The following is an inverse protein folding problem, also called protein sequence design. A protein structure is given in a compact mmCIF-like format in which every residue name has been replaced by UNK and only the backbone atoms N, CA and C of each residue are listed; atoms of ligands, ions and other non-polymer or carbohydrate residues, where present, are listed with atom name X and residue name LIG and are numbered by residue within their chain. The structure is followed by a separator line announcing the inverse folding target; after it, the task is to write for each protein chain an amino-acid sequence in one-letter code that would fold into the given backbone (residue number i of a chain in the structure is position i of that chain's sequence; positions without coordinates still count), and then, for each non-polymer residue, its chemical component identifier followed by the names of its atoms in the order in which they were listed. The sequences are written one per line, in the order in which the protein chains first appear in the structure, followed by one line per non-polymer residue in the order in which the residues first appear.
data_IF_554016665594
#
_entry.id   IF_554016665594
#
_cell.length_a   1.000
_cell.length_b   1.000
_cell.length_c   1.000
_cell.angle_alpha   90.00
_cell.angle_beta   90.00
_cell.angle_gamma   90.00
#
_symmetry.space_group_name_H-M   'P 1'
#
loop_
_entity.id
_entity.type
_entity.pdbx_description
1 polymer ?
#
# COMPACT_ATOMS: atom_id res chain seq x y z
N UNK A 1 3.75 4.54 -23.98
CA UNK A 1 3.34 6.02 -24.42
C UNK A 1 1.48 6.21 -24.35
N UNK A 2 0.98 6.61 -22.82
CA UNK A 2 -0.23 6.68 -22.49
C UNK A 2 -1.14 7.23 -23.24
N UNK A 3 -2.03 7.05 -23.86
CA UNK A 3 -3.51 7.26 -24.07
C UNK A 3 -4.15 8.37 -22.92
N UNK A 4 -3.77 9.53 -23.05
CA UNK A 4 -4.53 10.31 -21.88
C UNK A 4 -6.44 10.30 -22.13
N UNK A 5 -6.52 10.26 -21.26
CA UNK A 5 -8.71 10.36 -21.62
C UNK A 5 -8.85 11.43 -21.98
N UNK A 6 -10.08 11.43 -23.17
CA UNK A 6 -10.36 12.56 -24.20
C UNK A 6 -10.97 13.40 -22.83
N UNK A 7 -11.18 14.33 -22.95
CA UNK A 7 -11.66 15.70 -22.19
C UNK A 7 -13.13 15.76 -22.60
N UNK A 8 -14.29 15.53 -21.81
CA UNK A 8 -15.38 15.74 -22.13
C UNK A 8 -16.50 16.97 -21.79
N UNK A 9 -17.31 17.22 -22.15
CA UNK A 9 -17.55 18.45 -21.96
C UNK A 9 -19.49 18.58 -21.51
N UNK A 10 -19.68 18.92 -20.58
CA UNK A 10 -21.58 18.46 -20.57
C UNK A 10 -22.18 20.37 -20.27
N UNK A 11 -23.23 20.25 -21.02
CA UNK A 11 -23.84 21.87 -20.45
C UNK A 11 -24.98 21.31 -19.72
N UNK A 12 -25.02 21.92 -18.93
CA UNK A 12 -26.22 21.74 -17.64
C UNK A 12 -26.39 23.20 -17.14
N UNK A 13 -27.85 23.80 -17.51
CA UNK A 13 -28.34 24.92 -16.21
C UNK A 13 -28.74 24.45 -14.94
N UNK A 14 -28.66 23.64 -14.74
CA UNK A 14 -29.42 23.13 -13.22
C UNK A 14 -28.09 22.81 -11.95
N UNK A 15 -28.32 23.68 -11.01
CA UNK A 15 -27.33 23.37 -9.98
C UNK A 15 -27.53 22.24 -9.35
N UNK A 16 -28.17 21.05 -9.70
CA UNK A 16 -28.34 19.73 -8.58
C UNK A 16 -27.48 18.88 -9.68
N UNK A 17 -27.33 19.56 -11.00
CA UNK A 17 -26.27 18.49 -12.04
C UNK A 17 -25.69 19.23 -11.88
N UNK A 18 -24.62 20.28 -11.82
CA UNK A 18 -23.45 20.53 -11.30
C UNK A 18 -22.93 20.37 -10.22
N UNK A 19 -24.06 19.93 -9.00
CA UNK A 19 -23.40 19.33 -7.61
C UNK A 19 -23.09 18.14 -8.05
N UNK A 20 -23.83 17.06 -9.03
CA UNK A 20 -23.58 15.82 -9.03
C UNK A 20 -22.27 15.54 -9.62
N UNK A 21 -21.93 16.18 -10.54
CA UNK A 21 -20.38 16.39 -11.54
C UNK A 21 -19.24 16.76 -10.29
N UNK A 22 -19.66 17.73 -9.14
CA UNK A 22 -18.61 17.71 -8.57
C UNK A 22 -18.24 16.83 -7.56
N UNK A 23 -19.34 15.86 -7.21
CA UNK A 23 -19.35 15.05 -6.44
C UNK A 23 -18.65 13.75 -7.00
N UNK A 24 -18.64 13.61 -8.04
CA UNK A 24 -18.08 12.36 -8.70
C UNK A 24 -16.75 12.55 -8.88
N UNK A 25 -16.71 11.39 -7.93
CA UNK A 25 -15.11 11.33 -7.89
C UNK A 25 -13.89 10.98 -8.86
N UNK A 26 -14.96 9.83 -9.69
CA UNK A 26 -14.40 9.36 -10.61
C UNK A 26 -14.20 10.08 -11.75
N UNK A 27 -14.64 11.44 -11.83
CA UNK A 27 -14.51 13.05 -12.64
C UNK A 27 -12.92 13.57 -12.26
N UNK A 28 -12.41 14.25 -12.95
CA UNK A 28 -11.70 15.61 -12.53
C UNK A 28 -11.92 16.31 -13.48
N UNK A 29 -13.04 17.79 -12.80
CA UNK A 29 -13.03 19.16 -13.29
C UNK A 29 -12.17 19.80 -13.90
N UNK A 30 -11.97 19.74 -15.60
CA UNK A 30 -10.54 20.61 -15.98
C UNK A 30 -11.23 22.19 -16.13
N UNK A 31 -12.32 22.34 -16.25
CA UNK A 31 -12.57 23.82 -16.26
C UNK A 31 -14.01 23.66 -16.20
N UNK A 32 -14.39 25.22 -15.75
CA UNK A 32 -16.14 25.60 -15.72
C UNK A 32 -16.14 26.87 -16.59
N UNK A 33 -17.26 27.19 -17.18
CA UNK A 33 -16.94 27.84 -18.16
C UNK A 33 -18.54 28.43 -18.28
N UNK A 34 -18.95 29.48 -18.10
CA UNK A 34 -20.20 30.08 -18.25
C UNK A 34 -20.38 30.89 -19.91
N UNK A 35 -21.47 30.16 -20.26
CA UNK A 35 -21.64 30.17 -21.76
C UNK A 35 -22.99 31.47 -21.76
N UNK A 36 -23.59 31.66 -20.60
CA UNK A 36 -24.62 32.54 -20.09
C UNK A 36 -24.89 32.92 -18.90
N UNK A 37 -25.71 33.53 -18.56
CA UNK A 37 -26.22 34.00 -17.31
C UNK A 37 -26.91 32.63 -16.32
N UNK A 38 -27.24 31.94 -17.06
CA UNK A 38 -28.14 30.51 -16.47
C UNK A 38 -27.41 29.41 -16.99
N UNK A 39 -26.76 29.07 -17.94
CA UNK A 39 -25.86 28.30 -18.69
C UNK A 39 -24.09 27.85 -18.21
N UNK A 40 -24.25 26.96 -17.55
CA UNK A 40 -22.51 26.36 -17.41
C UNK A 40 -22.26 25.19 -18.32
N UNK A 41 -21.18 25.29 -19.07
CA UNK A 41 -20.24 24.19 -19.32
C UNK A 41 -18.90 23.64 -18.59
N UNK A 42 -19.49 22.62 -18.42
CA UNK A 42 -18.41 21.91 -17.42
C UNK A 42 -17.33 20.98 -18.40
N UNK A 43 -16.17 21.11 -18.63
CA UNK A 43 -15.01 20.35 -19.01
C UNK A 43 -14.44 19.25 -17.83
N UNK A 44 -14.28 17.74 -18.40
CA UNK A 44 -13.94 17.12 -17.34
C UNK A 44 -13.60 15.89 -18.06
N UNK A 45 -12.43 15.00 -17.47
CA UNK A 45 -11.74 14.38 -17.89
C UNK A 45 -12.33 12.99 -17.21
N UNK A 46 -12.36 11.80 -17.43
CA UNK A 46 -12.51 10.78 -16.51
C UNK A 46 -11.48 10.39 -16.21
N UNK A 47 -10.51 9.47 -14.84
CA UNK A 47 -9.89 8.95 -14.35
C UNK A 47 -9.61 7.60 -14.82
N UNK A 48 -8.36 7.53 -15.53
CA UNK A 48 -7.95 6.13 -15.82
C UNK A 48 -8.21 5.00 -15.01
N UNK A 49 -7.43 5.25 -13.91
CA UNK A 49 -7.53 4.88 -12.50
C UNK A 49 -8.37 4.97 -11.50
N UNK A 50 -9.84 4.90 -11.61
CA UNK A 50 -10.21 5.12 -10.37
C UNK A 50 -10.37 3.60 -9.21
N UNK A 51 -8.95 3.94 -8.91
CA UNK A 51 -8.66 2.64 -8.03
C UNK A 51 -9.84 3.24 -6.78
N UNK A 52 -11.04 2.35 -6.66
CA UNK A 52 -12.03 2.48 -5.61
C UNK A 52 -10.66 2.34 -3.80
N UNK A 53 -10.52 3.28 -3.20
CA UNK A 53 -9.82 3.05 -2.30
C UNK A 53 -10.40 2.64 -1.03
N UNK A 54 -10.80 1.27 -0.90
CA UNK A 54 -11.33 0.23 0.37
C UNK A 54 -11.58 1.58 1.35
N UNK A 55 -13.05 1.45 2.13
CA UNK A 55 -13.20 2.44 2.69
C UNK A 55 -12.31 2.28 4.30
N UNK A 56 -12.09 1.36 4.16
CA UNK A 56 -11.13 1.05 5.57
C UNK A 56 -9.42 0.84 5.36
N UNK A 57 -8.98 1.89 3.86
CA UNK A 57 -7.41 1.70 3.62
C UNK A 57 -7.16 3.32 4.44
N UNK A 58 -6.46 2.67 5.01
CA UNK A 58 -5.67 3.89 6.32
C UNK A 58 -3.77 3.84 6.26
N UNK A 59 -3.43 4.63 5.77
CA UNK A 59 -2.13 4.63 5.48
C UNK A 59 -1.16 4.79 6.18
N UNK A 60 -2.04 5.62 7.42
CA UNK A 60 -1.26 5.91 8.60
C UNK A 60 -1.55 4.54 9.19
N UNK A 61 -2.12 3.65 9.62
CA UNK A 61 -2.18 2.49 10.10
C UNK A 61 -1.19 1.63 9.77
N UNK A 62 -1.20 1.62 8.25
CA UNK A 62 -0.32 0.32 7.53
C UNK A 62 1.19 0.56 7.92
N UNK A 63 1.46 2.04 7.78
CA UNK A 63 2.86 3.01 8.10
C UNK A 63 3.17 2.37 9.18
N UNK A 64 2.22 2.91 10.43
CA UNK A 64 2.74 1.98 11.52
C UNK A 64 2.62 1.01 12.11
N UNK A 65 1.93 -0.11 11.42
CA UNK A 65 1.96 -1.08 12.00
C UNK A 65 3.29 -1.78 11.37
N UNK A 66 3.88 -1.63 9.97
CA UNK A 66 5.04 -2.10 9.27
C UNK A 66 6.39 -1.40 9.97
N UNK A 67 6.06 -0.07 10.37
CA UNK A 67 7.52 0.27 11.09
C UNK A 67 7.49 -0.11 12.35
N UNK A 68 6.86 -0.06 13.10
CA UNK A 68 6.59 -0.99 14.60
C UNK A 68 7.31 -2.67 14.32
N UNK A 69 6.82 -3.74 13.12
CA UNK A 69 7.36 -4.70 12.80
C UNK A 69 8.52 -4.89 12.83
N UNK A 70 9.27 -3.68 12.18
CA UNK A 70 10.42 -3.15 11.52
C UNK A 70 11.55 -3.13 12.82
N UNK A 71 10.95 -2.05 13.89
CA UNK A 71 11.93 -1.95 15.45
C UNK A 71 11.80 -3.40 15.41
N UNK A 72 10.60 -4.06 16.05
CA UNK A 72 10.61 -5.72 16.92
C UNK A 72 11.28 -6.42 15.75
N UNK A 73 11.73 -6.40 14.83
CA UNK A 73 12.82 -7.50 14.03
C UNK A 73 14.51 -6.78 14.00
N UNK A 74 14.31 -5.90 14.41
CA UNK A 74 15.87 -4.84 14.23
C UNK A 74 16.13 -5.29 15.63
N UNK A 75 15.65 -5.01 16.79
CA UNK A 75 15.89 -5.49 18.08
C UNK A 75 16.22 -6.89 17.99
N UNK A 76 15.43 -8.13 17.48
CA UNK A 76 15.64 -9.59 17.65
C UNK A 76 16.99 -9.88 16.77
N UNK A 77 16.84 -9.17 15.89
CA UNK A 77 18.42 -9.40 15.49
C UNK A 77 19.54 -9.22 16.06
N UNK A 78 19.48 -7.43 16.57
CA UNK A 78 20.64 -7.18 17.48
C UNK A 78 20.50 -8.08 18.66
N UNK A 79 19.91 -8.85 19.40
CA UNK A 79 20.31 -9.69 20.11
C UNK A 79 20.89 -11.03 19.78
N UNK A 80 20.55 -11.93 18.65
CA UNK A 80 21.29 -12.68 17.64
C UNK A 80 22.61 -12.07 17.72
N UNK A 81 22.83 -11.02 16.82
CA UNK A 81 24.07 -10.85 16.75
C UNK A 81 25.14 -10.45 18.31
N UNK A 82 24.31 -9.76 19.46
CA UNK A 82 25.20 -9.99 20.62
C UNK A 82 25.82 -11.20 21.04
N UNK A 83 24.83 -12.32 20.83
CA UNK A 83 24.88 -13.52 21.43
C UNK A 83 26.51 -14.30 20.84
N UNK A 84 27.38 -14.95 22.00
CA UNK A 84 28.59 -14.88 21.23
C UNK A 84 28.24 -16.12 20.73
N UNK A 85 28.75 -15.95 19.38
CA UNK A 85 29.41 -17.12 18.18
C UNK A 85 27.46 -17.66 17.72
N UNK A 86 26.62 -16.69 17.75
CA UNK A 86 25.94 -16.83 16.65
C UNK A 86 25.57 -16.03 15.24
N UNK A 87 24.83 -16.36 14.17
CA UNK A 87 25.22 -16.00 13.46
C UNK A 87 23.86 -15.71 12.64
N UNK A 88 23.38 -14.60 12.43
CA UNK A 88 22.06 -14.67 11.65
C UNK A 88 22.25 -14.90 9.91
N UNK A 89 21.32 -16.04 9.74
CA UNK A 89 21.49 -16.30 8.50
C UNK A 89 20.32 -15.09 7.64
N UNK A 90 19.05 -15.14 7.82
CA UNK A 90 17.73 -14.44 6.79
C UNK A 90 17.30 -13.76 7.78
N UNK A 91 16.25 -13.15 7.13
CA UNK A 91 15.38 -11.95 7.84
C UNK A 91 14.19 -11.66 6.74
N UNK A 92 12.88 -11.77 7.41
CA UNK A 92 11.83 -11.19 6.18
C UNK A 92 10.74 -10.71 7.43
N UNK A 93 9.84 -9.38 7.10
CA UNK A 93 8.82 -9.24 7.89
C UNK A 93 9.15 -8.57 9.15
N UNK A 94 8.60 -10.20 9.66
CA UNK A 94 8.88 -10.58 11.30
C UNK A 94 9.58 -11.66 12.07
N UNK A 95 10.12 -12.42 10.74
CA UNK A 95 11.08 -13.79 10.95
C UNK A 95 11.98 -13.63 10.48
N UNK A 96 12.84 -13.89 11.83
CA UNK A 96 14.15 -14.07 11.66
C UNK A 96 15.15 -15.81 11.82
N UNK A 97 16.04 -16.07 10.96
CA UNK A 97 17.07 -17.57 10.90
C UNK A 97 17.96 -17.05 11.30
N UNK A 98 18.72 -17.70 12.44
CA UNK A 98 20.29 -17.95 12.76
C UNK A 98 20.90 -19.02 13.63
N UNK A 99 22.28 -19.21 13.46
CA UNK A 99 22.61 -20.19 13.60
C UNK A 99 23.32 -20.19 15.31
N UNK A 100 23.45 -21.32 15.92
CA UNK A 100 24.12 -20.76 17.23
C UNK A 100 24.89 -21.77 17.33
N UNK A 101 26.50 -21.55 18.25
CA UNK A 101 27.23 -22.45 18.23
C UNK A 101 27.12 -23.49 18.94
N UNK A 102 27.07 -24.88 18.18
CA UNK A 102 26.88 -26.47 18.76
C UNK A 102 25.66 -25.93 19.86
N UNK A 103 24.73 -26.28 19.02
CA UNK A 103 24.00 -27.81 19.21
C UNK A 103 25.16 -28.97 18.38
N UNK A 104 25.80 -29.75 19.56
CA UNK A 104 26.38 -31.14 19.00
C UNK A 104 25.07 -31.81 18.83
N UNK A 105 24.85 -32.22 17.47
CA UNK A 105 23.80 -33.24 17.69
C UNK A 105 24.44 -34.55 18.36
N UNK A 106 23.74 -35.14 19.68
CA UNK A 106 23.72 -36.29 19.58
C UNK A 106 23.21 -37.10 19.13
N UNK A 107 23.67 -37.33 17.55
CA UNK A 107 23.10 -38.17 16.92
C UNK A 107 23.15 -40.08 17.81
N UNK A 108 21.78 -40.32 18.09
CA UNK A 108 22.01 -41.71 18.94
C UNK A 108 21.48 -42.35 17.71
N UNK A 109 23.08 -42.62 16.81
CA UNK A 109 22.82 -43.87 15.92
C UNK A 109 22.48 -45.01 16.79
N UNK A 110 21.21 -45.28 16.88
CA UNK A 110 20.66 -46.96 16.24
C UNK A 110 21.65 -47.58 15.52
N UNK A 111 22.28 -48.26 15.90
CA UNK A 111 23.35 -49.69 14.99
C UNK A 111 22.57 -50.50 15.47
N UNK A 112 21.21 -50.88 14.53
CA UNK A 112 20.60 -52.34 14.82
C UNK A 112 21.87 -53.39 14.25
N UNK A 113 22.56 -53.83 15.21
CA UNK A 113 23.52 -54.87 15.17
C UNK A 113 22.53 -56.29 15.54
N UNK A 114 22.37 -57.19 14.83
CA UNK A 114 22.20 -58.30 15.13
C UNK A 114 21.03 -59.57 14.54
#
# INVERSE_FOLDING_TARGET
MGTFGLSQCAITDNPAELHKYYNDKSIEITGLDELTDEILLITYIKKKDWIEEHNCSNVVISLWTTSAARIHLLRAMQKVVRTTGCKLLYTDTDSLIFCTPNQQLSSTTWTSSG
#
